data_IF_666584673703
#
_entry.id   IF_666584673703
#
_cell.length_a   1.000
_cell.length_b   1.000
_cell.length_c   1.000
_cell.angle_alpha   90.00
_cell.angle_beta   90.00
_cell.angle_gamma   90.00
#
_symmetry.space_group_name_H-M   'P 1'
#
loop_
_entity.id
_entity.type
_entity.pdbx_description
1 polymer ?
#
# COMPACT_ATOMS: atom_id res chain seq x y z
N UNK A 1 -7.43 21.08 13.22
CA UNK A 1 -7.45 19.75 14.42
C UNK A 1 -8.99 19.03 13.86
N UNK A 2 -8.58 17.70 13.50
CA UNK A 2 -9.90 16.88 13.27
C UNK A 2 -10.02 15.80 14.10
N UNK A 3 -10.88 14.67 14.06
CA UNK A 3 -10.81 13.53 14.36
C UNK A 3 -11.08 12.78 13.74
N UNK A 4 -9.50 11.26 14.16
CA UNK A 4 -9.47 10.60 12.86
C UNK A 4 -9.58 9.41 13.55
N UNK A 5 -10.13 8.37 13.01
CA UNK A 5 -10.46 6.82 13.61
C UNK A 5 -9.88 5.80 12.38
N UNK A 6 -9.17 5.42 13.24
CA UNK A 6 -7.27 4.50 12.67
C UNK A 6 -7.89 2.94 12.72
N UNK A 7 -8.02 2.09 11.78
CA UNK A 7 -8.70 0.56 12.12
C UNK A 7 -7.47 0.28 12.11
N UNK A 8 -6.84 -0.64 12.98
CA UNK A 8 -5.45 -1.63 12.66
C UNK A 8 -4.18 -0.90 13.23
N UNK A 9 -3.56 -1.43 14.41
CA UNK A 9 -2.57 -0.75 14.84
C UNK A 9 -1.44 -1.99 14.44
N UNK A 10 -1.44 -2.53 13.58
CA UNK A 10 -0.24 -2.69 12.87
C UNK A 10 1.38 -1.76 12.92
N UNK A 11 2.16 -2.73 12.06
CA UNK A 11 3.63 -1.51 11.75
C UNK A 11 2.83 -0.66 10.91
N UNK A 12 2.37 -0.52 9.71
CA UNK A 12 2.08 0.26 9.30
C UNK A 12 0.96 1.33 10.17
N UNK A 13 -0.24 1.20 10.57
CA UNK A 13 -1.29 1.35 11.11
C UNK A 13 -0.66 2.37 12.80
N UNK A 14 0.20 1.60 13.19
CA UNK A 14 0.80 2.70 14.36
C UNK A 14 1.91 3.83 13.86
N UNK A 15 2.33 3.53 13.06
CA UNK A 15 2.93 4.85 12.26
C UNK A 15 2.31 5.59 11.66
N UNK A 16 1.28 5.63 11.08
CA UNK A 16 -0.08 6.35 10.24
C UNK A 16 -0.34 7.55 11.35
N UNK A 17 -0.54 6.30 12.67
CA UNK A 17 -1.77 6.96 13.61
C UNK A 17 -0.38 8.01 14.68
N UNK A 18 0.26 7.53 14.67
CA UNK A 18 1.52 8.58 15.36
C UNK A 18 1.99 9.87 14.71
N UNK A 19 2.03 9.88 13.58
CA UNK A 19 2.18 10.71 12.73
C UNK A 19 1.30 12.03 12.54
N UNK A 20 0.01 11.61 12.66
CA UNK A 20 -0.82 12.16 12.61
C UNK A 20 -1.69 13.01 14.22
N UNK A 21 -1.35 12.40 14.84
CA UNK A 21 -1.02 12.76 16.19
C UNK A 21 -0.18 13.81 16.75
N UNK A 22 0.88 13.62 16.00
CA UNK A 22 2.44 14.66 16.11
C UNK A 22 2.06 16.18 15.35
N UNK A 23 0.64 15.86 14.12
CA UNK A 23 0.27 16.66 13.05
C UNK A 23 -0.69 17.38 14.15
N UNK A 24 -0.62 17.24 15.17
CA UNK A 24 -1.91 18.07 16.17
C UNK A 24 -3.36 17.57 16.07
N UNK A 25 -3.71 16.11 15.24
CA UNK A 25 -4.96 15.62 15.34
C UNK A 25 -4.77 15.15 16.72
N UNK A 26 -6.58 14.23 16.65
CA UNK A 26 -6.99 13.22 17.89
C UNK A 26 -7.19 12.28 17.22
N UNK A 27 -6.61 11.32 17.66
CA UNK A 27 -6.38 9.82 16.94
C UNK A 27 -7.36 9.20 17.91
N UNK A 28 -8.45 8.10 17.13
CA UNK A 28 -8.52 7.07 17.78
C UNK A 28 -8.51 5.70 17.16
N UNK A 29 -7.51 4.96 17.76
CA UNK A 29 -7.33 3.72 17.48
C UNK A 29 -7.75 2.51 17.59
N UNK A 30 -8.26 1.23 16.78
CA UNK A 30 -9.12 -0.08 17.17
C UNK A 30 -8.27 -0.88 16.92
N UNK A 31 -7.91 -1.95 17.64
CA UNK A 31 -6.54 -3.09 17.47
C UNK A 31 -7.89 -4.34 18.43
N UNK A 32 -7.95 -5.24 17.70
CA UNK A 32 -7.96 -6.33 18.64
C UNK A 32 -6.72 -6.71 19.54
N UNK A 33 -5.56 -6.59 19.44
CA UNK A 33 -4.48 -6.64 20.18
C UNK A 33 -4.01 -5.73 20.33
N UNK A 34 -4.14 -6.05 22.28
CA UNK A 34 -3.47 -4.97 23.11
C UNK A 34 -2.21 -5.33 23.37
N UNK A 35 -1.34 -5.83 22.46
CA UNK A 35 0.10 -5.95 22.44
C UNK A 35 1.16 -4.74 21.43
N UNK A 36 -0.29 -4.30 20.67
CA UNK A 36 0.12 -2.87 19.89
C UNK A 36 -0.33 -1.69 20.42
N UNK A 37 -0.72 -1.68 21.75
CA UNK A 37 -0.67 -0.40 22.58
C UNK A 37 0.00 0.55 22.75
N UNK A 38 1.28 0.48 22.38
CA UNK A 38 3.01 0.69 22.71
C UNK A 38 2.80 2.61 21.85
N UNK A 39 1.38 3.12 22.37
CA UNK A 39 1.79 4.67 22.07
C UNK A 39 2.03 5.41 22.95
N UNK A 40 2.94 5.02 23.95
CA UNK A 40 3.05 5.59 25.08
C UNK A 40 2.50 6.85 25.72
N UNK A 41 2.75 8.14 26.51
CA UNK A 41 2.00 8.95 27.18
C UNK A 41 1.64 9.73 25.96
N UNK A 42 1.17 9.33 24.45
CA UNK A 42 1.22 10.61 23.67
C UNK A 42 -0.37 10.79 23.49
N UNK A 43 -0.70 12.41 24.12
CA UNK A 43 -1.72 12.68 24.64
C UNK A 43 -3.09 12.61 23.70
N UNK A 44 -2.47 12.83 22.02
CA UNK A 44 -3.81 12.75 21.03
C UNK A 44 -4.02 11.16 20.92
N UNK A 45 -3.48 10.72 21.33
CA UNK A 45 -4.09 8.84 20.97
C UNK A 45 -4.82 8.05 22.06
N UNK A 46 -6.24 7.56 21.73
CA UNK A 46 -6.59 7.01 22.39
C UNK A 46 -6.83 5.65 21.82
N UNK A 47 -6.59 4.75 22.37
CA UNK A 47 -6.44 3.26 21.96
C UNK A 47 -7.97 2.88 22.53
N UNK A 48 -8.06 1.63 21.80
CA UNK A 48 -9.75 0.93 21.94
C UNK A 48 -9.10 -0.46 21.62
N UNK A 49 -9.59 -1.05 22.50
CA UNK A 49 -9.29 -2.64 22.59
C UNK A 49 -10.63 -3.25 21.96
N UNK A 50 -10.50 -4.26 21.14
CA UNK A 50 -11.80 -5.19 20.85
C UNK A 50 -11.67 -5.07 19.41
N UNK A 51 -12.68 -5.76 18.78
CA UNK A 51 -13.42 -6.37 17.28
C UNK A 51 -14.07 -5.26 16.86
N UNK A 52 -13.97 -4.40 16.02
CA UNK A 52 -14.56 -3.20 15.60
C UNK A 52 -15.49 -3.19 14.67
N UNK A 53 -15.53 -5.01 14.52
CA UNK A 53 -17.37 -5.21 13.89
C UNK A 53 -18.47 -5.18 15.27
N UNK A 54 -17.68 -5.61 16.68
CA UNK A 54 -18.61 -5.56 17.52
C UNK A 54 -18.96 -4.08 18.31
N UNK A 55 -18.49 -2.69 17.48
CA UNK A 55 -18.97 -1.23 18.09
C UNK A 55 -19.86 -0.90 17.16
N UNK A 56 -20.68 -0.01 17.61
CA UNK A 56 -21.31 0.72 16.86
C UNK A 56 -20.91 2.03 16.37
N UNK A 57 -20.16 1.68 14.69
CA UNK A 57 -19.84 2.61 13.74
C UNK A 57 -20.64 3.30 13.35
N UNK A 58 -22.06 3.25 13.44
CA UNK A 58 -22.75 4.37 13.23
C UNK A 58 -23.06 5.67 14.18
N UNK A 59 -22.19 5.25 15.03
CA UNK A 59 -22.07 6.45 16.36
C UNK A 59 -21.04 7.75 15.89
N UNK A 60 -20.50 6.99 14.92
CA UNK A 60 -18.53 7.97 14.82
C UNK A 60 -19.67 9.07 13.70
N UNK A 61 -18.74 9.87 13.93
CA UNK A 61 -19.70 11.25 13.28
C UNK A 61 -19.42 11.34 11.56
N UNK A 62 -20.37 11.81 11.08
CA UNK A 62 -19.77 11.83 9.58
C UNK A 62 -18.68 12.83 8.75
N UNK A 63 -18.60 13.93 10.07
CA UNK A 63 -17.00 14.90 9.28
C UNK A 63 -15.80 14.31 9.79
N UNK A 64 -16.21 13.27 10.53
CA UNK A 64 -14.69 12.57 10.99
C UNK A 64 -13.82 12.06 9.86
N UNK A 65 -12.75 11.47 9.80
CA UNK A 65 -11.69 10.74 9.11
C UNK A 65 -11.45 9.49 9.40
N UNK A 66 -11.78 8.66 8.87
CA UNK A 66 -11.47 7.15 8.38
C UNK A 66 -10.40 6.73 8.38
N UNK A 67 -9.63 5.90 8.60
CA UNK A 67 -8.10 5.29 7.73
C UNK A 67 -8.27 3.55 8.24
N UNK A 68 -8.82 2.89 7.07
CA UNK A 68 -8.20 1.76 7.44
C UNK A 68 -7.22 0.97 7.02
N UNK A 69 -6.91 0.43 7.80
CA UNK A 69 -5.39 -0.19 7.66
C UNK A 69 -5.30 -2.14 8.22
N UNK A 70 -6.45 -2.24 8.30
CA UNK A 70 -7.00 -3.89 8.61
C UNK A 70 -6.52 -4.76 7.63
N UNK A 71 -6.38 -6.04 7.59
CA UNK A 71 -5.81 -6.84 6.20
C UNK A 71 -6.99 -7.44 5.74
N UNK A 72 -6.84 -7.28 4.39
CA UNK A 72 -7.07 -7.79 3.04
C UNK A 72 -9.07 -8.00 3.25
N UNK A 73 -10.03 -8.88 3.06
CA UNK A 73 -10.82 -8.95 3.27
C UNK A 73 -11.57 -8.72 4.42
N UNK A 74 -10.88 -8.26 5.93
CA UNK A 74 -11.74 -7.89 6.95
C UNK A 74 -11.28 -6.20 6.73
N UNK A 75 -10.19 -5.94 5.96
CA UNK A 75 -10.59 -4.62 5.58
C UNK A 75 -11.43 -4.04 4.82
N UNK A 76 -11.74 -4.48 3.80
CA UNK A 76 -13.10 -4.64 2.51
C UNK A 76 -13.71 -4.25 2.88
N UNK A 77 -14.51 -5.66 3.84
CA UNK A 77 -15.77 -5.68 4.44
C UNK A 77 -15.87 -4.05 5.57
N UNK A 78 -14.83 -3.79 6.56
CA UNK A 78 -14.94 -2.48 7.46
C UNK A 78 -15.18 -1.62 6.22
N UNK A 79 -14.18 -1.21 4.80
CA UNK A 79 -14.78 -0.15 4.38
C UNK A 79 -16.20 -0.14 3.85
N UNK A 80 -16.54 -1.38 3.44
CA UNK A 80 -18.27 -1.60 2.14
C UNK A 80 -18.93 -1.00 3.97
N UNK A 81 -18.96 -1.32 5.28
CA UNK A 81 -19.72 -1.05 6.16
C UNK A 81 -19.56 0.51 6.71
N UNK A 82 -18.21 1.37 6.35
CA UNK A 82 -18.25 2.63 6.59
C UNK A 82 -18.68 3.34 5.52
N UNK A 83 -18.53 2.43 4.52
CA UNK A 83 -18.98 3.53 3.08
C UNK A 83 -20.78 3.74 3.04
N UNK A 84 -21.24 2.56 3.45
CA UNK A 84 -22.57 2.79 3.46
C UNK A 84 -23.54 4.04 4.07
N UNK A 85 -22.60 4.59 5.00
CA UNK A 85 -22.73 5.58 5.86
C UNK A 85 -22.67 7.13 4.97
N UNK A 86 -23.24 8.14 4.73
CA UNK A 86 -23.59 9.21 3.86
C UNK A 86 -22.43 9.94 5.04
N UNK A 87 -21.50 10.90 3.77
CA UNK A 87 -20.44 12.43 4.48
C UNK A 87 -19.37 12.00 4.93
N UNK A 88 -19.26 10.67 4.54
CA UNK A 88 -17.62 9.97 5.26
C UNK A 88 -16.19 9.93 4.29
N UNK A 89 -15.49 10.60 4.85
CA UNK A 89 -13.87 10.49 4.30
C UNK A 89 -13.69 9.62 5.05
N UNK A 90 -13.12 8.08 3.86
CA UNK A 90 -12.60 6.94 3.67
C UNK A 90 -11.13 6.81 3.42
N UNK A 91 -10.05 6.49 3.79
CA UNK A 91 -8.57 6.13 3.38
C UNK A 91 -8.47 4.93 4.06
N UNK A 92 -8.49 3.78 2.25
CA UNK A 92 -8.24 2.22 2.99
C UNK A 92 -7.30 1.96 2.35
N UNK A 93 -6.74 1.53 3.00
CA UNK A 93 -4.98 0.61 2.63
C UNK A 93 -5.39 -0.81 2.31
N UNK A 94 -6.72 -1.38 3.01
CA UNK A 94 -6.55 -3.24 3.02
C UNK A 94 -6.40 -3.51 1.70
N UNK A 95 -5.49 -4.86 1.59
CA UNK A 95 -5.12 -5.35 -0.01
C UNK A 95 -5.88 -6.42 0.20
N UNK A 96 -7.32 -6.99 -0.29
CA UNK A 96 -8.20 -7.49 -0.73
C UNK A 96 -8.24 -7.76 -2.01
N UNK A 97 -8.86 -9.13 -2.71
CA UNK A 97 -8.82 -9.51 -3.98
C UNK A 97 -10.14 -8.36 -4.50
N UNK A 98 -11.21 -8.38 -3.55
CA UNK A 98 -12.37 -7.54 -3.83
C UNK A 98 -11.85 -6.45 -3.94
N UNK A 99 -11.85 -5.69 -4.81
CA UNK A 99 -11.69 -3.96 -4.59
C UNK A 99 -12.89 -2.88 -4.38
N UNK A 100 -12.72 -2.01 -3.85
CA UNK A 100 -13.69 -1.18 -3.62
C UNK A 100 -14.76 -0.72 -4.42
N UNK A 101 -13.65 -0.05 -5.78
CA UNK A 101 -14.30 -0.18 -6.82
C UNK A 101 -15.52 -1.49 -7.97
N UNK A 102 -14.54 -2.57 -7.73
CA UNK A 102 -15.18 -3.70 -7.77
C UNK A 102 -17.08 -4.06 -7.31
N UNK A 103 -17.49 -3.16 -6.20
CA UNK A 103 -18.41 -3.85 -5.71
C UNK A 103 -19.10 -2.30 -4.69
N UNK A 104 -18.46 -1.53 -4.38
CA UNK A 104 -19.26 -0.23 -3.70
C UNK A 104 -20.06 0.54 -3.66
N UNK A 105 -20.31 0.60 -5.39
CA UNK A 105 -21.24 1.85 -6.37
C UNK A 105 -22.35 1.41 -5.96
N UNK A 106 -22.75 0.74 -5.48
CA UNK A 106 -24.54 0.38 -5.20
C UNK A 106 -24.77 0.72 -3.79
N UNK A 107 -23.68 0.38 -2.89
CA UNK A 107 -24.00 0.66 -1.80
C UNK A 107 -23.51 1.96 -0.94
N UNK A 108 -22.55 2.98 -2.11
CA UNK A 108 -22.12 3.77 -1.25
C UNK A 108 -23.15 4.93 -0.45
N UNK A 109 -23.09 5.66 0.88
CA UNK A 109 -24.27 6.70 1.56
C UNK A 109 -23.54 7.91 0.74
N UNK A 110 -24.51 8.43 0.33
CA UNK A 110 -24.68 10.08 -0.07
C UNK A 110 -23.76 10.74 0.55
N UNK A 111 -23.12 11.50 -0.13
CA UNK A 111 -21.52 12.70 0.06
C UNK A 111 -20.21 11.75 0.64
N UNK A 112 -20.39 10.43 0.37
CA UNK A 112 -19.21 9.66 1.05
C UNK A 112 -18.12 9.24 0.33
N UNK A 113 -16.83 9.57 0.55
CA UNK A 113 -15.77 9.99 -0.59
C UNK A 113 -14.77 9.05 0.36
N UNK A 114 -14.50 7.95 -0.77
CA UNK A 114 -13.61 6.63 -0.60
C UNK A 114 -12.03 6.79 -1.46
N UNK A 115 -11.20 6.65 -0.92
CA UNK A 115 -9.82 6.57 -1.42
C UNK A 115 -8.88 5.40 -0.99
N UNK A 116 -8.81 4.53 -1.88
CA UNK A 116 -8.84 3.46 -1.90
C UNK A 116 -7.00 2.82 -2.29
N UNK A 117 -6.14 1.64 -1.95
CA UNK A 117 -4.90 2.05 -2.41
C UNK A 117 -3.52 2.26 -1.98
N UNK A 118 -4.16 3.35 -0.62
CA UNK A 118 -3.15 4.57 0.17
C UNK A 118 -1.89 3.87 0.43
N UNK A 119 -1.10 3.22 -0.37
CA UNK A 119 -0.06 3.33 -0.09
C UNK A 119 1.51 3.43 -0.69
N UNK A 120 2.22 2.88 -0.67
CA UNK A 120 3.59 2.44 -1.92
C UNK A 120 3.22 1.88 -2.90
N UNK A 121 2.92 0.68 -2.83
CA UNK A 121 2.50 0.22 -3.84
C UNK A 121 1.48 -0.65 -3.86
N UNK A 122 0.07 -0.67 -4.65
CA UNK A 122 -0.02 0.45 -4.97
C UNK A 122 -0.71 1.59 -3.95
N UNK A 123 -0.42 2.60 -4.83
CA UNK A 123 -0.27 4.06 -4.40
C UNK A 123 0.47 4.79 -4.38
N UNK A 124 1.94 5.48 -4.27
CA UNK A 124 2.89 6.07 -4.82
C UNK A 124 3.26 5.55 -6.41
N UNK A 125 2.99 4.11 -6.88
CA UNK A 125 3.57 3.44 -7.86
C UNK A 125 2.34 4.26 -8.93
N UNK A 126 1.17 3.98 -8.71
CA UNK A 126 -0.23 5.03 -9.28
C UNK A 126 0.12 6.03 -9.70
N UNK A 127 0.15 6.96 -8.83
CA UNK A 127 0.58 8.19 -8.83
C UNK A 127 2.13 8.61 -9.68
N UNK A 128 3.17 7.65 -9.81
CA UNK A 128 4.01 7.96 -10.92
C UNK A 128 3.49 7.68 -12.06
N UNK A 129 2.48 6.68 -12.41
CA UNK A 129 2.54 5.72 -13.77
C UNK A 129 1.14 7.19 -13.75
N UNK A 130 -0.04 7.78 -13.49
CA UNK A 130 -0.39 8.93 -14.00
C UNK A 130 0.33 10.13 -14.13
N UNK A 131 1.32 10.55 -13.14
CA UNK A 131 1.77 11.38 -14.16
C UNK A 131 3.12 11.34 -15.10
N UNK A 132 3.13 9.72 -15.60
CA UNK A 132 3.90 9.32 -17.04
C UNK A 132 2.96 9.76 -18.07
N UNK A 133 1.86 9.18 -17.79
CA UNK A 133 0.38 9.17 -18.55
C UNK A 133 -0.25 10.56 -18.61
N UNK A 134 -0.12 11.38 -17.94
CA UNK A 134 -0.56 12.45 -18.37
C UNK A 134 0.23 13.70 -19.14
N UNK A 135 2.05 13.19 -19.07
CA UNK A 135 3.26 13.64 -19.52
C UNK A 135 3.05 13.73 -20.88
N UNK A 136 2.58 12.34 -21.39
CA UNK A 136 2.83 12.04 -22.55
C UNK A 136 1.56 11.79 -23.30
N UNK A 137 0.76 11.34 -22.73
CA UNK A 137 -0.99 10.90 -23.36
C UNK A 137 -1.17 9.59 -23.89
N UNK A 138 -0.52 8.64 -23.15
CA UNK A 138 -0.56 7.46 -23.19
C UNK A 138 0.61 7.04 -23.09
N UNK A 139 0.80 5.35 -22.46
CA UNK A 139 1.76 4.58 -21.97
C UNK A 139 2.18 3.25 -22.96
N UNK A 140 2.84 3.31 -23.80
CA UNK A 140 2.81 1.72 -24.64
C UNK A 140 3.53 0.58 -23.36
N UNK A 141 4.11 0.76 -22.27
CA UNK A 141 4.48 0.03 -21.24
C UNK A 141 4.05 0.87 -20.00
N UNK A 142 3.58 0.16 -18.76
CA UNK A 142 4.26 0.46 -17.38
C UNK A 142 4.33 -1.19 -16.63
N UNK A 143 5.30 -0.90 -15.55
CA UNK A 143 5.95 -1.88 -15.22
C UNK A 143 6.26 -1.59 -13.46
N UNK A 144 5.75 -1.85 -12.66
CA UNK A 144 5.88 -1.85 -10.95
C UNK A 144 7.22 -3.10 -10.63
N UNK A 145 7.73 -2.62 -9.97
CA UNK A 145 8.63 -3.78 -8.69
C UNK A 145 8.78 -3.57 -7.74
N UNK A 146 8.29 -3.61 -6.91
CA UNK A 146 8.23 -3.57 -5.23
C UNK A 146 8.59 -4.43 -4.25
N UNK A 147 9.22 -4.53 -2.99
CA UNK A 147 10.04 -5.34 -2.10
C UNK A 147 10.52 -4.95 -0.34
N UNK A 148 9.66 -5.05 0.41
CA UNK A 148 10.22 -5.09 1.92
C UNK A 148 11.21 -6.47 2.21
N UNK A 149 12.51 -6.10 2.46
CA UNK A 149 13.38 -7.52 2.46
C UNK A 149 14.83 -6.67 3.60
N UNK A 150 14.71 -8.40 4.75
CA UNK A 150 16.31 -8.05 5.01
C UNK A 150 16.97 -7.18 4.43
N UNK A 151 17.81 -6.46 5.08
CA UNK A 151 19.47 -5.85 4.57
C UNK A 151 20.34 -6.91 4.45
N UNK A 152 20.23 -7.92 5.30
CA UNK A 152 21.07 -8.90 4.80
C UNK A 152 20.24 -10.20 4.88
N UNK A 153 20.99 -11.39 3.65
CA UNK A 153 20.76 -12.69 4.15
C UNK A 153 21.49 -13.20 5.43
N UNK A 154 20.58 -13.84 6.40
CA UNK A 154 20.58 -14.62 7.67
C UNK A 154 20.84 -16.12 7.19
N UNK A 155 19.56 -16.75 6.07
CA UNK A 155 19.72 -17.99 5.85
C UNK A 155 18.05 -17.90 6.44
N UNK A 156 17.79 -19.27 6.52
CA UNK A 156 16.36 -19.61 6.60
C UNK A 156 15.27 -19.32 5.27
N UNK A 157 14.29 -18.43 5.98
CA UNK A 157 13.85 -17.73 4.30
C UNK A 157 14.45 -16.58 3.69
N UNK A 158 15.29 -15.97 4.35
CA UNK A 158 16.01 -14.54 3.90
C UNK A 158 14.95 -13.93 4.25
N UNK A 159 13.79 -13.89 4.35
CA UNK A 159 12.46 -12.49 4.66
C UNK A 159 11.80 -12.61 5.99
N UNK A 160 11.53 -11.31 6.09
CA UNK A 160 10.19 -10.96 7.11
C UNK A 160 9.51 -10.13 6.82
N UNK A 161 7.60 -10.60 7.13
CA UNK A 161 7.51 -9.76 6.76
C UNK A 161 6.40 -8.64 7.24
N UNK A 162 6.87 -7.20 6.15
CA UNK A 162 7.17 -5.76 6.73
C UNK A 162 5.38 -5.39 7.12
N UNK A 163 4.86 -6.08 6.57
CA UNK A 163 2.91 -5.70 6.86
C UNK A 163 2.50 -7.63 7.50
N UNK A 164 1.00 -6.93 7.07
CA UNK A 164 0.41 -8.57 7.43
C UNK A 164 0.93 -9.92 6.79
N UNK A 165 1.62 -11.13 7.57
CA UNK A 165 1.66 -12.08 6.52
C UNK A 165 0.65 -13.01 5.82
N UNK A 166 -0.34 -12.73 6.44
CA UNK A 166 -1.69 -13.49 5.33
C UNK A 166 -1.92 -12.66 4.20
N UNK A 167 -1.94 -11.62 4.23
CA UNK A 167 -1.98 -11.05 2.87
C UNK A 167 -0.36 -10.63 1.93
N UNK A 168 0.86 -11.39 2.49
CA UNK A 168 1.88 -11.53 1.95
C UNK A 168 1.83 -12.62 1.34
N UNK A 169 1.26 -13.84 2.39
CA UNK A 169 1.09 -14.83 1.70
C UNK A 169 0.39 -14.68 0.10
N UNK A 170 -1.14 -13.87 0.28
CA UNK A 170 -1.96 -13.90 -0.89
C UNK A 170 -1.30 -13.78 -2.09
N UNK A 171 -0.11 -12.62 -2.28
CA UNK A 171 0.67 -12.16 -3.21
C UNK A 171 1.37 -13.65 -4.00
N UNK A 172 1.65 -15.11 -3.50
CA UNK A 172 1.84 -16.01 -3.65
C UNK A 172 1.24 -17.16 -4.10
N UNK A 173 0.13 -17.23 -3.71
CA UNK A 173 -1.26 -17.83 -4.13
C UNK A 173 -2.29 -17.26 -5.39
N UNK A 174 -2.19 -15.78 -4.90
CA UNK A 174 -3.43 -15.29 -6.03
C UNK A 174 -3.00 -15.20 -7.29
N UNK A 175 -3.60 -15.77 -8.18
CA UNK A 175 -3.53 -15.60 -9.75
C UNK A 175 -3.44 -13.83 -10.09
N UNK A 176 -1.81 -13.47 -10.89
CA UNK A 176 -1.83 -11.97 -11.48
C UNK A 176 -2.62 -11.48 -12.19
N UNK A 177 -3.86 -10.33 -12.16
CA UNK A 177 -4.10 -9.41 -13.14
C UNK A 177 -2.77 -9.02 -13.97
N UNK A 178 -2.67 -9.19 -15.33
CA UNK A 178 -1.50 -7.78 -16.52
C UNK A 178 -2.11 -7.30 -17.59
N UNK A 179 -1.70 -6.18 -18.29
CA UNK A 179 -2.42 -6.00 -19.52
C UNK A 179 -1.21 -6.54 -20.28
N UNK A 180 -2.04 -7.27 -21.37
CA UNK A 180 -0.66 -7.98 -22.33
C UNK A 180 -1.82 -6.98 -23.78
N UNK A 181 -0.79 -6.52 -24.90
CA UNK A 181 -1.77 -6.02 -25.93
C UNK A 181 -2.95 -5.20 -25.71
N UNK A 182 -3.18 -4.45 -24.64
CA UNK A 182 -4.25 -3.93 -24.14
C UNK A 182 -5.23 -4.28 -23.36
N UNK A 183 -5.52 -5.48 -23.02
CA UNK A 183 -6.04 -6.39 -22.66
C UNK A 183 -5.99 -7.50 -21.65
N UNK A 184 -7.01 -7.34 -20.05
CA UNK A 184 -6.62 -7.53 -19.26
C UNK A 184 -6.28 -9.24 -19.41
N UNK A 185 -5.22 -9.91 -18.75
CA UNK A 185 -5.06 -11.29 -18.82
C UNK A 185 -4.93 -11.94 -17.06
N UNK A 186 -5.29 -12.86 -16.96
CA UNK A 186 -4.74 -13.67 -15.42
C UNK A 186 -3.95 -14.52 -15.87
N UNK A 187 -2.88 -14.58 -15.03
CA UNK A 187 -1.53 -15.38 -15.25
C UNK A 187 -0.93 -15.79 -13.55
N UNK A 188 -0.69 -17.19 -13.71
CA UNK A 188 -0.48 -18.06 -12.69
C UNK A 188 0.14 -16.77 -11.20
N UNK A 189 -0.19 -17.15 -10.15
CA UNK A 189 1.08 -16.54 -9.10
C UNK A 189 2.05 -17.46 -9.03
N UNK A 190 3.30 -16.73 -9.01
CA UNK A 190 4.63 -16.94 -8.95
C UNK A 190 5.21 -17.02 -10.44
N UNK A 191 4.45 -16.30 -11.46
CA UNK A 191 5.09 -16.15 -12.91
C UNK A 191 5.78 -15.27 -13.57
N UNK A 192 6.21 -15.51 -14.66
CA UNK A 192 7.16 -14.35 -15.25
C UNK A 192 8.85 -14.03 -14.16
N UNK A 193 9.37 -14.95 -13.53
CA UNK A 193 10.34 -14.87 -12.41
C UNK A 193 11.87 -14.43 -13.23
N UNK A 194 12.18 -13.19 -12.87
CA UNK A 194 13.60 -12.84 -13.42
C UNK A 194 14.50 -12.33 -12.52
N UNK A 195 15.91 -11.94 -12.75
CA UNK A 195 16.68 -11.35 -11.80
C UNK A 195 16.60 -10.21 -12.06
N UNK A 196 16.84 -9.04 -11.14
CA UNK A 196 17.14 -8.23 -10.98
C UNK A 196 18.29 -7.75 -10.22
N UNK A 197 18.97 -6.36 -10.81
CA UNK A 197 20.11 -5.90 -9.81
C UNK A 197 19.68 -4.60 -9.37
N UNK A 198 19.41 -4.06 -7.97
CA UNK A 198 19.05 -3.31 -7.28
C UNK A 198 20.60 -2.39 -6.97
N UNK A 199 20.89 -1.17 -7.31
CA UNK A 199 21.68 -0.14 -6.68
C UNK A 199 21.97 -0.52 -5.15
N UNK A 200 23.21 -0.83 -4.62
CA UNK A 200 23.40 -0.87 -3.17
C UNK A 200 22.97 -2.19 -2.44
N UNK A 201 22.26 -3.21 -3.19
CA UNK A 201 22.00 -4.35 -2.54
C UNK A 201 22.39 -5.24 -3.57
N UNK A 202 22.77 -5.28 -4.67
CA UNK A 202 23.04 -6.85 -5.50
C UNK A 202 21.88 -7.28 -6.36
N UNK A 203 21.57 -8.53 -6.30
CA UNK A 203 21.01 -9.47 -7.45
C UNK A 203 19.89 -9.78 -6.38
N UNK A 204 18.80 -9.66 -6.68
CA UNK A 204 17.03 -10.11 -6.42
C UNK A 204 16.55 -10.49 -7.66
N UNK A 205 15.29 -11.45 -6.85
CA UNK A 205 14.28 -11.85 -7.78
C UNK A 205 13.00 -11.44 -7.80
N UNK A 206 12.27 -10.99 -9.32
CA UNK A 206 11.66 -10.74 -9.11
C UNK A 206 10.41 -11.37 -9.30
N UNK A 207 8.93 -11.27 -9.32
CA UNK A 207 8.13 -12.43 -9.23
C UNK A 207 6.66 -11.72 -9.74
N UNK A 208 5.98 -12.15 -10.83
CA UNK A 208 4.27 -11.60 -11.07
C UNK A 208 3.60 -11.65 -9.84
N UNK A 209 2.90 -10.30 -9.24
CA UNK A 209 2.27 -10.09 -8.46
C UNK A 209 1.10 -9.64 -8.97
N UNK A 210 -0.12 -9.74 -8.00
CA UNK A 210 -1.72 -9.07 -8.59
C UNK A 210 -1.49 -7.48 -7.91
N UNK A 211 -0.99 -6.68 -7.79
CA UNK A 211 -0.69 -5.28 -7.35
C UNK A 211 -0.76 -3.93 -8.48
N UNK A 212 -1.25 -4.52 -9.60
CA UNK A 212 -1.23 -3.16 -10.73
C UNK A 212 -2.86 -2.76 -10.23
N UNK A 213 -4.24 -3.59 -9.98
CA UNK A 213 -5.34 -2.65 -9.27
C UNK A 213 -5.91 -1.88 -10.04
N UNK A 214 -6.06 -0.80 -9.50
CA UNK A 214 -7.20 0.60 -10.28
C UNK A 214 -6.78 0.65 -11.53
N UNK A 215 -5.39 1.00 -11.74
CA UNK A 215 -4.54 0.92 -12.72
C UNK A 215 -4.90 0.83 -14.45
N UNK A 216 -5.19 -0.78 -13.91
CA UNK A 216 -5.82 -1.49 -15.04
C UNK A 216 -6.29 -1.05 -16.15
N UNK A 217 -7.91 -0.30 -14.91
CA UNK A 217 -9.18 0.59 -15.81
C UNK A 217 -8.67 2.19 -15.92
N UNK A 218 -7.82 2.50 -15.37
CA UNK A 218 -7.46 3.99 -15.28
C UNK A 218 -6.56 4.66 -16.14
N UNK A 219 -5.39 4.05 -16.33
CA UNK A 219 -4.50 4.37 -16.90
C UNK A 219 -4.41 3.48 -18.25
N UNK A 220 -4.26 3.68 -20.04
CA UNK A 220 -4.66 3.06 -20.93
C UNK A 220 -2.48 2.52 -20.98
N UNK A 221 -2.68 1.02 -21.08
CA UNK A 221 -1.30 1.05 -21.70
C UNK A 221 -1.39 -0.19 -22.42
N UNK A 222 -0.10 -0.82 -23.22
CA UNK A 222 -0.55 -2.19 -24.42
C UNK A 222 0.03 -2.65 -23.54
N UNK A 223 1.16 -2.53 -22.00
CA UNK A 223 1.20 -3.83 -21.13
C UNK A 223 1.49 -3.29 -19.87
N UNK A 224 1.06 -3.66 -18.87
CA UNK A 224 1.48 -3.59 -17.40
C UNK A 224 1.56 -4.64 -16.96
N UNK A 225 2.68 -4.74 -15.67
CA UNK A 225 2.69 -5.72 -15.02
C UNK A 225 3.58 -5.17 -13.65
N UNK A 226 2.81 -5.97 -12.49
CA UNK A 226 3.47 -5.65 -11.31
C UNK A 226 4.75 -6.38 -10.52
N UNK A 227 5.47 -6.61 -9.78
CA UNK A 227 6.15 -7.91 -9.17
C UNK A 227 6.54 -7.41 -8.16
N UNK A 228 6.42 -8.32 -7.28
CA UNK A 228 7.16 -8.37 -5.91
C UNK A 228 8.60 -8.95 -6.04
N UNK A 229 9.63 -8.28 -5.26
CA UNK A 229 10.99 -8.48 -5.10
C UNK A 229 11.19 -9.11 -3.65
N UNK A 230 12.44 -10.28 -4.22
CA UNK A 230 12.70 -10.76 -2.76
C UNK A 230 14.01 -11.07 -3.24
N UNK A 231 14.64 -11.56 -1.78
CA UNK A 231 16.24 -12.41 -2.28
C UNK A 231 16.35 -13.43 -2.67
N UNK A 232 17.30 -14.07 -3.82
CA UNK A 232 17.42 -15.28 -4.72
C UNK A 232 17.34 -16.36 -3.85
N UNK A 233 16.24 -17.15 -4.49
CA UNK A 233 15.87 -18.86 -3.65
C UNK A 233 14.52 -18.89 -2.87
N UNK A 234 14.21 -17.56 -2.36
CA UNK A 234 13.07 -17.43 -1.20
C UNK A 234 12.45 -18.56 -2.31
N UNK A 235 11.66 -17.69 -3.59
CA UNK A 235 10.41 -18.01 -4.11
C UNK A 235 10.64 -19.51 -4.58
N UNK A 236 11.91 -20.16 -5.11
CA UNK A 236 11.97 -21.42 -5.29
C UNK A 236 11.77 -22.21 -4.18
N UNK A 237 12.61 -21.87 -2.93
CA UNK A 237 12.11 -22.59 -1.83
C UNK A 237 10.57 -22.73 -1.51
N UNK A 238 9.60 -21.64 -0.97
CA UNK A 238 8.31 -21.55 -1.22
C UNK A 238 7.53 -22.48 -2.63
N UNK A 239 8.00 -22.55 -3.52
CA UNK A 239 7.28 -23.46 -4.98
C UNK A 239 7.59 -25.07 -4.47
N UNK A 240 8.90 -25.45 -4.06
CA UNK A 240 9.53 -26.70 -3.38
C UNK A 240 8.69 -27.08 -2.12
N UNK A 241 8.35 -26.02 -1.18
CA UNK A 241 7.97 -26.77 -0.29
C UNK A 241 6.31 -27.13 -0.19
N UNK A 242 5.51 -26.03 -0.95
CA UNK A 242 4.39 -26.04 -1.42
C UNK A 242 4.52 -27.36 -2.69
N UNK A 243 4.64 -27.28 -3.91
CA UNK A 243 4.72 -28.62 -4.56
C UNK A 243 5.28 -30.09 -3.73
N UNK A 244 5.43 -30.20 -2.36
CA UNK A 244 6.13 -31.26 -2.00
C UNK A 244 5.18 -31.53 -0.16
N UNK A 245 4.22 -30.87 -0.70
CA UNK A 245 2.79 -30.43 0.36
C UNK A 245 3.36 -30.17 1.72
N UNK A 246 4.92 -29.74 2.09
CA UNK A 246 5.59 -29.31 3.33
C UNK A 246 5.17 -28.16 3.91
N UNK A 247 4.89 -27.03 3.30
CA UNK A 247 4.52 -25.72 3.71
C UNK A 247 2.97 -26.02 4.13
N UNK A 248 3.31 -25.40 5.72
CA UNK A 248 2.64 -24.84 6.58
C UNK A 248 1.81 -23.67 6.64
N UNK A 249 1.50 -22.70 6.66
CA UNK A 249 0.79 -21.58 6.71
C UNK A 249 1.10 -21.26 8.27
N UNK A 250 0.51 -21.64 8.92
CA UNK A 250 0.27 -21.15 10.42
C UNK A 250 1.80 -21.26 11.08
N UNK A 251 2.81 -22.30 10.51
CA UNK A 251 4.38 -22.17 10.89
C UNK A 251 4.90 -21.04 9.87
N UNK A 252 4.57 -20.91 8.74
CA UNK A 252 4.93 -19.64 7.85
C UNK A 252 4.43 -18.80 8.21
N UNK A 253 3.82 -18.21 8.81
CA UNK A 253 3.41 -16.99 9.44
C UNK A 253 4.15 -16.60 10.46
N UNK A 254 4.35 -18.00 11.51
CA UNK A 254 5.46 -17.49 12.93
C UNK A 254 6.57 -17.27 12.03
N UNK A 255 7.25 -18.17 11.23
CA UNK A 255 9.01 -18.29 10.78
C UNK A 255 9.11 -16.73 9.86
N UNK A 256 7.83 -16.08 9.05
CA UNK A 256 7.96 -14.80 8.54
C UNK A 256 7.46 -13.51 9.42
N UNK A 257 7.36 -13.67 10.75
CA UNK A 257 7.29 -12.70 11.62
C UNK A 257 7.96 -11.65 11.50
N UNK A 258 8.24 -9.99 11.56
CA UNK A 258 9.03 -8.75 11.65
C UNK A 258 9.94 -9.34 13.04
N UNK A 259 11.16 -9.26 12.62
CA UNK A 259 11.92 -8.95 13.82
C UNK A 259 12.62 -7.55 14.00
N UNK A 260 11.87 -6.62 14.43
CA UNK A 260 12.11 -4.98 14.96
C UNK A 260 13.77 -5.00 15.16
N UNK A 261 14.75 -6.11 15.51
CA UNK A 261 16.24 -5.73 15.59
C UNK A 261 16.88 -5.89 14.52
N UNK A 262 15.79 -6.65 13.41
CA UNK A 262 17.27 -6.64 11.77
C UNK A 262 16.69 -5.44 11.09
N UNK A 263 17.91 -4.91 10.64
CA UNK A 263 17.72 -3.97 9.27
C UNK A 263 17.29 -4.55 8.46
N UNK A 264 16.70 -3.78 7.91
CA UNK A 264 16.13 -3.91 6.41
C UNK A 264 15.36 -3.01 5.02
N UNK A 265 14.90 -3.10 4.16
CA UNK A 265 15.00 -1.77 3.45
C UNK A 265 13.86 -2.26 2.43
N UNK A 266 12.42 -0.86 2.18
CA UNK A 266 11.69 -1.65 1.08
C UNK A 266 12.46 -0.60 -0.32
N UNK A 267 12.37 -1.24 -1.41
CA UNK A 267 12.67 -0.32 -2.60
C UNK A 267 11.68 -1.02 -3.46
N UNK A 268 11.47 0.27 -4.41
CA UNK A 268 10.46 0.36 -5.56
C UNK A 268 10.80 1.38 -6.47
N UNK A 269 10.98 0.48 -7.91
CA UNK A 269 11.23 0.80 -9.29
C UNK A 269 9.88 0.83 -9.97
N UNK A 270 9.33 1.97 -10.51
CA UNK A 270 8.30 1.91 -11.54
C UNK A 270 8.94 2.50 -12.50
N UNK A 271 8.59 1.82 -14.17
CA UNK A 271 9.18 2.27 -15.73
C UNK A 271 8.18 2.57 -16.27
N UNK A 272 7.64 3.53 -17.40
CA UNK A 272 6.75 3.88 -18.11
C UNK A 272 7.54 3.90 -19.42
N UNK A 273 7.14 3.77 -20.50
CA UNK A 273 7.74 3.84 -21.81
C UNK A 273 6.37 4.23 -22.13
N UNK A 274 6.48 5.45 -23.07
CA UNK A 274 5.68 6.06 -23.90
C UNK A 274 5.36 5.26 -25.44
N UNK A 275 4.22 5.81 -25.85
CA UNK A 275 3.94 5.58 -27.22
C UNK A 275 5.04 5.67 -28.24
N UNK A 276 5.97 6.88 -28.31
CA UNK A 276 7.66 7.30 -29.39
C UNK A 276 8.65 6.37 -28.23
N UNK A 277 8.61 5.49 -27.49
CA UNK A 277 9.72 4.94 -27.13
C UNK A 277 10.08 5.27 -25.94
N UNK A 278 9.99 6.66 -25.71
CA UNK A 278 11.03 7.38 -24.11
C UNK A 278 11.07 6.83 -22.93
N UNK A 279 11.25 6.66 -22.05
CA UNK A 279 11.51 5.96 -20.70
C UNK A 279 11.28 6.69 -19.51
N UNK A 280 10.62 6.67 -18.48
CA UNK A 280 10.31 7.15 -17.81
C UNK A 280 10.31 6.12 -16.18
N UNK A 281 11.60 6.67 -15.68
CA UNK A 281 11.91 5.73 -14.36
C UNK A 281 11.75 6.35 -13.00
N UNK A 282 11.53 5.91 -12.33
CA UNK A 282 11.38 6.50 -10.27
C UNK A 282 11.76 5.42 -9.49
N UNK A 283 12.42 5.70 -8.90
CA UNK A 283 12.75 4.95 -8.29
C UNK A 283 12.84 5.50 -6.22
N UNK A 284 12.52 4.58 -5.53
CA UNK A 284 11.75 4.37 -4.04
C UNK A 284 12.55 3.58 -3.23
N UNK A 285 13.51 4.45 -2.05
CA UNK A 285 14.31 3.76 -1.28
C UNK A 285 14.18 4.26 0.25
N UNK A 286 14.12 3.30 1.33
CA UNK A 286 14.03 3.43 3.04
C UNK A 286 14.72 2.58 3.34
N UNK A 287 15.50 2.86 3.97
CA UNK A 287 16.19 1.25 4.92
C UNK A 287 15.80 1.92 6.58
N UNK A 288 14.54 2.48 6.54
CA UNK A 288 13.86 2.60 8.32
C UNK A 288 14.56 3.63 9.02
N UNK A 289 14.14 4.06 9.92
CA UNK A 289 14.33 4.70 10.67
C UNK A 289 13.95 4.75 12.53
N UNK A 290 14.37 5.86 13.00
CA UNK A 290 14.04 5.62 14.57
C UNK A 290 12.60 6.22 14.66
N UNK A 291 11.97 6.36 13.35
CA UNK A 291 10.48 6.55 13.57
C UNK A 291 9.79 5.41 12.94
N UNK A 292 10.07 4.66 12.30
CA UNK A 292 9.55 3.29 11.98
C UNK A 292 10.49 2.74 10.85
N UNK A 293 9.70 1.06 10.61
CA UNK A 293 10.37 0.14 9.66
C UNK A 293 10.14 1.04 8.23
N UNK A 294 11.31 0.94 7.47
CA UNK A 294 10.63 0.97 5.98
C UNK A 294 9.90 1.10 5.61
N UNK A 295 8.96 0.16 5.54
CA UNK A 295 7.56 -0.33 4.79
C UNK A 295 6.60 0.74 5.37
N UNK A 296 6.53 1.14 6.97
CA UNK A 296 5.73 1.46 7.27
C UNK A 296 5.99 2.83 7.30
N UNK A 297 6.86 3.49 7.36
CA UNK A 297 7.61 4.80 6.50
C UNK A 297 6.96 4.92 4.96
N UNK A 298 7.27 4.26 4.12
CA UNK A 298 7.14 4.49 2.45
C UNK A 298 5.30 4.40 2.44
N UNK A 299 5.01 3.40 3.06
CA UNK A 299 3.39 3.22 2.99
C UNK A 299 2.69 4.49 3.64
N UNK A 300 3.11 4.43 4.91
CA UNK A 300 2.48 6.05 5.90
C UNK A 300 2.21 7.18 5.39
N UNK A 301 3.94 7.33 4.99
CA UNK A 301 3.78 8.68 4.68
C UNK A 301 2.99 9.02 3.57
N UNK A 302 2.64 7.96 2.28
CA UNK A 302 1.80 8.21 1.22
C UNK A 302 0.44 8.29 2.07
N UNK A 303 0.16 7.44 2.82
CA UNK A 303 -1.10 7.30 3.55
C UNK A 303 -1.52 9.07 4.02
N UNK A 304 -0.46 9.44 4.72
CA UNK A 304 -0.29 11.06 5.59
C UNK A 304 -0.74 12.03 5.04
N UNK A 305 0.24 11.83 3.87
CA UNK A 305 -0.10 12.76 2.99
C UNK A 305 -1.38 13.07 2.31
N UNK A 306 -1.97 12.07 1.97
CA UNK A 306 -3.52 11.83 1.13
C UNK A 306 -4.42 12.58 2.75
N UNK A 307 -4.18 12.41 3.93
CA UNK A 307 -5.29 12.71 4.75
C UNK A 307 -5.23 14.01 4.67
N UNK A 308 -4.11 14.58 4.94
CA UNK A 308 -3.44 15.92 4.84
C UNK A 308 -4.19 16.73 3.97
N UNK A 309 -4.07 16.61 2.63
CA UNK A 309 -4.32 16.72 1.24
C UNK A 309 -5.68 17.02 1.70
N UNK A 310 -6.54 15.79 2.23
CA UNK A 310 -7.71 15.80 2.07
C UNK A 310 -8.37 17.04 3.16
N UNK A 311 -7.61 16.98 4.78
CA UNK A 311 -8.40 17.81 5.69
C UNK A 311 -8.09 18.85 4.87
N UNK A 312 -7.08 19.49 4.00
CA UNK A 312 -6.92 20.83 3.85
C UNK A 312 -7.14 21.55 2.83
N UNK A 313 -8.21 20.53 1.39
CA UNK A 313 -9.10 20.31 0.93
C UNK A 313 -10.35 19.53 0.25
N UNK A 314 -10.87 19.40 1.48
CA UNK A 314 -12.21 18.81 1.33
C UNK A 314 -12.77 18.28 0.15
N UNK A 315 -13.13 19.36 -0.52
CA UNK A 315 -13.22 19.18 -1.91
C UNK A 315 -12.31 18.58 -3.46
N UNK A 316 -11.36 18.16 -2.74
CA UNK A 316 -10.32 18.00 -3.70
C UNK A 316 -10.24 16.65 -4.81
N UNK A 317 -11.19 15.57 -4.03
CA UNK A 317 -12.15 14.54 -4.53
C UNK A 317 -13.76 14.35 -4.47
N UNK A 318 -14.27 14.76 -5.59
CA UNK A 318 -15.99 14.58 -5.03
C UNK A 318 -16.29 13.75 -4.64
N UNK A 319 -17.60 13.38 -4.18
CA UNK A 319 -18.28 11.59 -3.67
C UNK A 319 -17.87 11.06 -4.51
N UNK A 320 -17.60 9.97 -4.02
CA UNK A 320 -17.62 8.47 -4.86
C UNK A 320 -15.99 7.64 -4.17
N UNK A 321 -15.96 6.43 -5.08
CA UNK A 321 -14.57 5.99 -4.91
C UNK A 321 -13.66 6.55 -5.79
N UNK A 322 -12.49 6.47 -5.30
CA UNK A 322 -11.11 6.77 -5.90
C UNK A 322 -10.11 6.19 -5.50
N UNK A 323 -9.29 5.82 -6.73
CA UNK A 323 -8.15 5.81 -6.52
C UNK A 323 -6.87 6.43 -6.54
N UNK A 324 -5.46 6.46 -6.30
CA UNK A 324 -4.62 7.52 -6.06
C UNK A 324 -4.34 8.01 -7.34
N UNK A 325 -4.38 7.51 -8.61
CA UNK A 325 -4.12 8.07 -9.77
C UNK A 325 -5.07 9.50 -9.90
N UNK A 326 -6.28 9.39 -9.44
CA UNK A 326 -6.91 10.15 -9.33
C UNK A 326 -6.51 11.78 -8.69
N UNK A 327 -5.45 11.42 -7.65
CA UNK A 327 -5.62 13.07 -7.42
C UNK A 327 -4.87 13.92 -8.13
N UNK A 328 -5.08 15.12 -7.30
CA UNK A 328 -4.49 16.09 -8.16
C UNK A 328 -2.76 16.09 -8.24
N UNK A 329 -1.94 16.68 -9.13
CA UNK A 329 -1.13 16.51 -9.49
C UNK A 329 0.00 17.11 -8.58
N UNK A 330 -0.80 18.80 -7.96
CA UNK A 330 -0.36 19.35 -6.80
C UNK A 330 0.02 18.29 -5.89
N UNK A 331 -1.12 17.58 -5.56
CA UNK A 331 -0.89 16.89 -4.27
C UNK A 331 -0.16 15.78 -4.10
N UNK A 332 0.13 14.91 -5.43
CA UNK A 332 1.40 13.78 -5.46
C UNK A 332 2.40 14.63 -5.43
N UNK A 333 2.70 15.43 -6.00
CA UNK A 333 3.71 16.55 -5.67
C UNK A 333 4.38 16.58 -3.87
N UNK A 334 3.26 17.33 -3.32
CA UNK A 334 3.29 17.34 -2.34
C UNK A 334 3.77 16.02 -1.17
N UNK A 335 3.58 14.99 -1.78
CA UNK A 335 3.66 13.77 -1.00
C UNK A 335 4.99 13.13 -1.33
N UNK A 336 5.36 13.31 -2.38
CA UNK A 336 6.97 13.48 -2.58
C UNK A 336 7.66 14.21 -1.79
N UNK A 337 7.41 15.10 -1.81
CA UNK A 337 7.88 16.25 -1.36
C UNK A 337 8.42 16.09 0.71
N UNK A 338 7.15 15.50 0.80
CA UNK A 338 6.74 15.16 2.48
C UNK A 338 7.56 13.51 2.89
N UNK A 339 7.94 12.94 1.60
CA UNK A 339 8.41 11.47 1.65
C UNK A 339 9.69 11.92 1.52
N UNK A 340 10.14 12.81 0.75
CA UNK A 340 12.03 12.92 0.57
C UNK A 340 12.03 14.01 2.54
N UNK A 341 11.23 15.43 2.51
CA UNK A 341 11.74 15.48 3.84
C UNK A 341 11.99 14.55 4.86
N UNK A 342 11.35 13.62 5.23
CA UNK A 342 11.34 12.84 6.13
C UNK A 342 12.66 12.02 5.69
N UNK A 343 13.45 12.07 4.66
CA UNK A 343 14.49 10.69 4.71
C UNK A 343 14.11 9.97 3.65
N UNK A 344 13.30 9.59 2.90
CA UNK A 344 12.97 8.31 1.84
C UNK A 344 13.67 9.00 0.74
N UNK A 345 14.09 8.21 0.00
CA UNK A 345 15.42 8.71 -1.30
C UNK A 345 14.29 8.21 -2.37
N UNK A 346 13.99 9.42 -3.20
CA UNK A 346 13.22 9.04 -4.01
C UNK A 346 14.09 9.73 -5.50
N UNK A 347 14.02 8.87 -6.59
CA UNK A 347 14.91 9.43 -7.77
C UNK A 347 14.33 9.19 -8.80
N UNK A 348 14.23 10.28 -10.04
CA UNK A 348 12.99 10.02 -11.06
C UNK A 348 12.72 11.08 -11.17
N UNK A 349 11.97 11.25 -12.63
CA UNK A 349 11.80 12.68 -13.27
C UNK A 349 10.38 13.27 -12.64
N UNK A 350 10.71 15.13 -12.25
CA UNK A 350 9.75 15.61 -11.77
C UNK A 350 8.21 15.18 -12.24
N UNK A 351 7.26 15.33 -11.57
CA UNK A 351 6.17 15.29 -11.25
C UNK A 351 5.54 16.83 -11.95
N UNK A 352 4.97 16.91 -13.22
CA UNK A 352 4.76 18.26 -13.95
C UNK A 352 3.87 18.93 -12.54
N UNK A 353 3.48 20.43 -12.99
CA UNK A 353 2.25 20.83 -12.23
C UNK A 353 1.09 20.66 -13.26
#
# INVERSE_FOLDING_TARGET
>A
MKLIHCFGAGLVGSYVATKLAESGHQVHIYDINQNNSKFGDEKNITFHIGDVFDRDLDALGNDDMFVNMLPGDIGHRLTEKLASKGGRYIVDLSFSEKTPDMGLEEGIGIGTKVLWDVGIAPGLSNMFLAAAHKMTGGLKMAEIKVGGNPAEKKGGWNYMAPFSPRDVIAEYTRPARVVRGGIIEILPALSERHTIDIPGRGSMEAFLTDGLRSIMSTIPAEEMSEYTVRWPGHIERFIRERDTGSLDIDELIDEWRFDHTASEFTWMGVSAIDNLGNTMDWVVSDSGGDDGSSMARTTGLVTVGCIKAWIDDPEMLGPGIHAPEHLPTAVMKSIIEMMRGNGVEIIGPDIPL
#
